data_IF_285917078551
#
_entry.id   IF_285917078551
#
_cell.length_a   1.000
_cell.length_b   1.000
_cell.length_c   1.000
_cell.angle_alpha   90.00
_cell.angle_beta   90.00
_cell.angle_gamma   90.00
#
_symmetry.space_group_name_H-M   'P 1'
#
loop_
_entity.id
_entity.type
_entity.pdbx_description
1 polymer ?
#
# COMPACT_ATOMS: atom_id res chain seq x y z
N UNK A 1 -21.09 4.29 -1.13
CA UNK A 1 -20.52 4.07 -0.09
C UNK A 1 -20.51 2.46 0.72
N UNK A 2 -19.65 2.08 0.47
CA UNK A 2 -19.32 0.41 1.55
C UNK A 2 -19.15 0.40 2.52
N UNK A 3 -20.01 -0.45 3.00
CA UNK A 3 -19.71 -0.71 4.58
C UNK A 3 -19.30 -2.00 4.87
N UNK A 4 -19.08 -2.67 5.91
CA UNK A 4 -17.98 -3.51 6.23
C UNK A 4 -19.14 -4.90 5.69
N UNK A 5 -20.08 -4.85 6.04
CA UNK A 5 -21.18 -5.66 5.16
C UNK A 5 -21.11 -5.84 3.95
N UNK A 6 -20.51 -4.81 2.88
CA UNK A 6 -20.62 -5.09 1.25
C UNK A 6 -19.18 -5.91 0.87
N UNK A 7 -18.70 -6.27 2.04
CA UNK A 7 -17.29 -6.08 1.85
C UNK A 7 -16.79 -7.82 1.51
N UNK A 8 -16.66 -8.50 0.28
CA UNK A 8 -16.41 -10.13 0.50
C UNK A 8 -15.28 -10.95 0.56
N UNK A 9 -14.84 -11.74 1.12
CA UNK A 9 -13.63 -12.24 1.74
C UNK A 9 -13.57 -13.38 0.88
N UNK A 10 -11.95 -12.92 0.11
CA UNK A 10 -11.80 -13.75 -1.12
C UNK A 10 -11.93 -13.16 -2.55
N UNK A 11 -12.67 -11.86 -2.32
CA UNK A 11 -12.74 -11.44 -3.49
C UNK A 11 -11.38 -9.92 -3.35
N UNK A 12 -10.88 -9.98 -4.51
CA UNK A 12 -9.47 -9.38 -5.22
C UNK A 12 -9.76 -8.27 -6.27
N UNK A 13 -8.99 -6.83 -6.12
CA UNK A 13 -8.89 -5.93 -6.84
C UNK A 13 -7.81 -5.43 -7.19
N UNK A 14 -7.63 -4.53 -8.45
CA UNK A 14 -5.98 -3.95 -8.90
C UNK A 14 -7.06 -2.26 -8.48
N UNK A 15 -6.32 -1.55 -7.89
CA UNK A 15 -6.67 -0.32 -7.37
C UNK A 15 -5.81 0.17 -8.62
N UNK A 16 -5.36 0.07 -8.95
CA UNK A 16 -4.21 1.21 -9.97
C UNK A 16 -2.52 1.12 -9.99
N UNK A 17 -2.00 2.12 -10.82
CA UNK A 17 -0.91 1.96 -10.93
C UNK A 17 0.02 3.29 -10.70
N UNK A 18 1.57 3.48 -10.50
CA UNK A 18 2.27 4.58 -9.94
C UNK A 18 3.31 4.71 -10.79
N UNK A 19 3.98 5.39 -12.09
CA UNK A 19 5.27 5.84 -12.27
C UNK A 19 5.49 6.44 -11.74
N UNK A 20 7.33 5.51 -11.09
CA UNK A 20 8.20 5.76 -9.95
C UNK A 20 9.19 7.01 -10.92
N UNK A 21 9.35 8.32 -10.07
CA UNK A 21 9.92 9.02 -10.79
C UNK A 21 11.27 9.79 -9.99
N UNK A 22 12.30 9.86 -10.72
CA UNK A 22 13.84 9.96 -10.15
C UNK A 22 13.62 11.53 -9.49
N UNK A 23 12.98 12.08 -9.51
CA UNK A 23 12.41 13.71 -8.96
C UNK A 23 11.97 13.17 -7.41
N UNK A 24 10.77 12.41 -7.67
CA UNK A 24 9.96 11.96 -6.09
C UNK A 24 11.11 11.11 -5.30
N UNK A 25 11.51 10.26 -5.83
CA UNK A 25 12.69 9.20 -5.47
C UNK A 25 13.73 10.13 -4.38
N UNK A 26 14.24 10.97 -4.94
CA UNK A 26 15.39 12.04 -4.21
C UNK A 26 14.24 12.94 -2.98
N UNK A 27 12.89 13.48 -3.74
CA UNK A 27 12.34 14.22 -2.77
C UNK A 27 12.30 13.75 -1.46
N UNK A 28 11.72 12.56 -1.43
CA UNK A 28 11.35 11.81 -0.06
C UNK A 28 12.10 11.49 0.14
N UNK A 29 13.52 10.99 -0.28
CA UNK A 29 14.67 9.89 0.53
C UNK A 29 15.37 11.49 1.24
N UNK A 30 15.21 13.01 0.71
CA UNK A 30 16.36 14.07 1.47
C UNK A 30 15.01 14.64 2.45
N UNK A 31 14.01 14.11 2.63
CA UNK A 31 12.66 14.40 4.02
C UNK A 31 12.68 13.40 4.56
N UNK A 32 12.99 11.96 4.34
CA UNK A 32 12.56 11.26 5.52
C UNK A 32 13.58 9.97 5.82
N UNK A 33 14.81 9.84 4.53
CA UNK A 33 15.29 8.59 4.44
C UNK A 33 16.72 9.26 3.49
N UNK A 34 17.23 9.99 4.17
CA UNK A 34 18.52 10.80 3.62
C UNK A 34 19.96 9.72 3.89
N UNK A 35 19.63 8.34 3.11
CA UNK A 35 20.72 7.27 2.85
C UNK A 35 21.28 7.49 1.67
N UNK A 36 22.91 7.04 1.67
CA UNK A 36 23.55 7.75 0.72
C UNK A 36 22.96 6.94 -1.07
N UNK A 37 22.41 5.33 -0.44
CA UNK A 37 21.67 4.73 -1.44
C UNK A 37 21.11 5.25 -1.96
N UNK A 38 19.80 6.21 -1.80
CA UNK A 38 18.81 6.67 -2.16
C UNK A 38 19.11 7.99 -2.57
N UNK A 39 19.92 8.74 -2.31
CA UNK A 39 20.55 10.27 -2.85
C UNK A 39 21.35 9.70 -4.05
N UNK A 40 22.06 9.15 -4.19
CA UNK A 40 23.73 8.94 -5.36
C UNK A 40 23.38 8.09 -6.05
N UNK A 41 23.62 7.70 -7.34
CA UNK A 41 23.99 6.28 -8.36
C UNK A 41 25.38 6.06 -8.19
N UNK A 42 26.04 6.64 -7.80
CA UNK A 42 27.84 6.63 -7.38
C UNK A 42 27.45 5.46 -6.07
N UNK A 43 26.97 6.37 -5.12
CA UNK A 43 26.68 5.54 -3.65
C UNK A 43 26.23 4.27 -4.13
N UNK A 44 24.88 3.96 -4.39
CA UNK A 44 24.22 2.94 -4.54
C UNK A 44 24.91 2.22 -5.33
N UNK A 45 25.75 2.17 -6.47
CA UNK A 45 26.41 1.30 -7.37
C UNK A 45 27.66 0.79 -6.18
N UNK A 46 27.95 1.30 -5.49
CA UNK A 46 28.92 0.34 -4.09
C UNK A 46 27.38 -0.44 -3.37
N UNK A 47 26.40 -0.76 -3.78
CA UNK A 47 25.85 -1.65 -2.56
C UNK A 47 25.10 -2.85 -3.58
N UNK A 48 24.05 -3.45 -3.20
CA UNK A 48 23.12 -4.71 -3.80
C UNK A 48 22.37 -3.80 -4.54
N UNK A 49 22.04 -2.51 -4.36
CA UNK A 49 21.34 -2.06 -5.39
C UNK A 49 21.77 -1.66 -6.65
N UNK A 50 22.75 -1.44 -6.67
CA UNK A 50 23.96 -1.05 -8.15
C UNK A 50 23.57 0.53 -8.74
N UNK A 51 22.13 1.23 -8.36
CA UNK A 51 21.51 2.72 -8.67
C UNK A 51 20.90 3.03 -7.72
N UNK A 52 20.18 4.52 -7.95
CA UNK A 52 19.25 4.91 -7.11
C UNK A 52 18.38 3.85 -6.85
N UNK A 53 17.75 4.02 -5.28
CA UNK A 53 16.63 2.72 -5.26
C UNK A 53 15.58 3.80 -4.52
N UNK A 54 14.01 3.58 -4.63
CA UNK A 54 13.55 4.21 -3.52
C UNK A 54 13.24 3.79 -2.24
N UNK A 55 13.27 4.84 -1.49
CA UNK A 55 12.95 3.78 0.28
C UNK A 55 11.90 3.32 -0.04
N UNK A 56 12.14 2.13 1.43
CA UNK A 56 11.04 1.41 1.23
C UNK A 56 9.70 2.02 1.97
N UNK A 57 10.45 2.90 2.49
CA UNK A 57 9.26 3.61 2.75
C UNK A 57 8.32 4.28 2.15
N UNK A 58 8.86 5.11 0.70
CA UNK A 58 8.54 6.05 -0.16
C UNK A 58 7.71 4.79 -1.38
N UNK A 59 7.82 3.09 -1.38
CA UNK A 59 7.19 2.46 -2.01
C UNK A 59 5.75 2.23 -1.38
N UNK A 60 5.80 2.26 0.21
CA UNK A 60 4.61 1.96 0.81
C UNK A 60 3.79 3.52 0.59
N UNK A 61 4.09 3.98 0.64
CA UNK A 61 3.49 5.57 0.30
C UNK A 61 2.99 5.93 -1.03
N UNK A 62 4.14 5.65 -1.88
CA UNK A 62 3.25 5.36 -3.42
C UNK A 62 2.03 4.33 -3.68
N UNK A 63 1.93 3.42 -3.19
CA UNK A 63 0.73 1.93 -3.01
C UNK A 63 -0.25 2.77 -1.98
N UNK A 64 -0.07 3.22 -1.23
CA UNK A 64 -0.91 3.86 -0.56
C UNK A 64 -1.88 5.05 -1.42
N UNK A 65 -0.67 6.15 -2.03
CA UNK A 65 -1.87 7.22 -2.90
C UNK A 65 -2.25 6.18 -3.99
N UNK A 66 -1.90 5.12 -4.48
CA UNK A 66 -3.16 4.45 -5.75
C UNK A 66 -4.41 3.76 -4.60
N UNK A 67 -4.34 3.39 -3.54
CA UNK A 67 -5.28 2.82 -3.38
C UNK A 67 -6.37 4.16 -2.48
N UNK A 68 -5.74 5.14 -2.14
CA UNK A 68 -6.33 5.96 -2.04
C UNK A 68 -7.57 7.07 -2.88
N UNK A 69 -6.65 7.06 -4.08
CA UNK A 69 -7.18 7.16 -5.38
C UNK A 69 -8.25 6.68 -5.97
N UNK A 70 -8.17 5.29 -5.84
CA UNK A 70 -9.49 4.16 -6.32
C UNK A 70 -10.84 4.14 -5.71
N UNK A 71 -10.17 4.56 -4.14
CA UNK A 71 -11.25 4.57 -3.09
C UNK A 71 -12.18 6.00 -3.64
N UNK A 72 -11.56 7.19 -3.82
CA UNK A 72 -12.17 8.11 -4.23
C UNK A 72 -13.05 8.08 -5.44
N UNK A 73 -13.07 6.67 -5.98
CA UNK A 73 -13.93 6.58 -6.99
C UNK A 73 -14.93 5.46 -6.40
N UNK A 74 -14.76 4.54 -5.66
CA UNK A 74 -15.80 4.15 -4.87
C UNK A 74 -15.69 3.95 -3.19
N UNK A 75 -16.11 5.21 -2.75
CA UNK A 75 -15.99 5.17 -1.27
C UNK A 75 -16.72 4.44 -0.60
N UNK A 76 -15.29 3.87 0.60
CA UNK A 76 -15.86 2.59 1.50
C UNK A 76 -15.67 3.43 2.92
N UNK A 77 -16.31 2.79 3.67
CA UNK A 77 -17.07 3.82 5.10
C UNK A 77 -15.75 3.28 6.10
N UNK A 78 -14.42 3.49 5.84
CA UNK A 78 -13.42 3.16 6.75
C UNK A 78 -13.00 4.28 7.38
N UNK A 79 -11.97 3.79 8.67
CA UNK A 79 -11.95 4.78 9.61
C UNK A 79 -10.35 4.86 9.59
N UNK A 80 -9.82 4.04 9.20
CA UNK A 80 -8.08 4.05 9.21
C UNK A 80 -7.90 2.64 9.57
N UNK A 81 -6.32 2.95 10.05
CA UNK A 81 -5.40 1.15 10.54
C UNK A 81 -5.22 1.17 11.87
N UNK A 82 -4.99 0.30 12.36
CA UNK A 82 -4.59 0.29 13.79
C UNK A 82 -3.17 -0.28 13.28
N UNK A 83 -2.97 -0.72 12.44
CA UNK A 83 -1.63 -1.13 11.63
C UNK A 83 -1.03 -2.27 10.31
N UNK A 84 -0.11 -2.45 9.97
CA UNK A 84 0.10 -3.61 8.93
C UNK A 84 0.90 -5.01 9.11
N UNK A 85 0.55 -5.94 9.28
CA UNK A 85 1.09 -7.00 9.64
C UNK A 85 2.16 -7.20 8.37
N UNK A 86 3.10 -7.63 8.32
CA UNK A 86 4.15 -8.34 7.54
C UNK A 86 4.37 -8.00 6.50
N UNK A 87 4.74 -6.70 6.68
CA UNK A 87 5.41 -5.92 5.89
C UNK A 87 6.89 -6.28 5.56
N UNK A 88 6.65 -6.61 3.89
CA UNK A 88 8.37 -6.95 3.61
C UNK A 88 8.61 -5.96 2.02
N UNK A 89 9.49 -5.86 2.23
CA UNK A 89 9.97 -4.76 0.39
C UNK A 89 11.15 -6.27 -0.36
N UNK A 90 10.53 -6.59 -0.76
CA UNK A 90 10.81 -8.04 -1.42
C UNK A 90 12.31 -8.10 -3.04
N UNK A 91 11.64 -6.37 -3.29
CA UNK A 91 12.70 -6.11 -4.23
C UNK A 91 12.96 -4.48 -3.96
N UNK A 92 14.06 -4.13 -4.54
CA UNK A 92 14.30 -3.15 -5.12
C UNK A 92 13.02 -2.36 -5.98
N UNK A 93 13.00 -1.26 -5.72
CA UNK A 93 12.03 -0.24 -6.77
C UNK A 93 13.08 1.23 -7.01
N UNK A 94 13.11 1.16 -8.67
CA UNK A 94 13.81 2.23 -8.95
C UNK A 94 13.12 2.99 -9.91
N UNK A 95 13.44 4.36 -10.55
CA UNK A 95 12.99 5.35 -10.99
C UNK A 95 12.67 4.18 -12.13
N UNK A 96 11.62 5.40 -12.71
CA UNK A 96 11.35 4.43 -14.13
C UNK A 96 10.78 3.32 -13.94
N UNK A 97 10.16 2.63 -13.13
CA UNK A 97 9.33 1.56 -12.51
C UNK A 97 7.97 2.26 -12.85
N UNK A 98 7.16 1.06 -13.37
CA UNK A 98 5.67 0.93 -12.82
C UNK A 98 5.59 0.30 -11.87
N UNK A 99 4.12 0.89 -11.09
CA UNK A 99 3.89 -0.27 -9.82
C UNK A 99 2.24 -0.28 -9.88
N UNK A 100 2.09 -1.38 -10.11
CA UNK A 100 0.30 -1.92 -10.07
C UNK A 100 0.46 -1.90 -8.46
N UNK A 101 -1.08 -1.73 -7.69
CA UNK A 101 -1.02 -1.91 -6.63
C UNK A 101 -2.75 -2.70 -6.51
N UNK A 102 -2.58 -4.46 -6.02
CA UNK A 102 -3.85 -5.17 -6.18
C UNK A 102 -3.65 -5.40 -4.73
N UNK A 103 -5.21 -5.89 -3.88
CA UNK A 103 -5.51 -6.23 -2.69
C UNK A 103 -6.39 -7.07 -2.39
N UNK A 104 -6.53 -8.16 -1.68
CA UNK A 104 -7.39 -9.85 -1.97
C UNK A 104 -7.58 -9.36 -0.37
N UNK A 105 -9.09 -9.10 -0.22
CA UNK A 105 -9.71 -9.24 1.42
C UNK A 105 -9.38 -10.70 1.85
N UNK A 106 -8.70 -10.99 3.18
CA UNK A 106 -8.28 -12.72 3.59
C UNK A 106 -9.23 -12.82 5.01
N UNK A 107 -9.52 -11.38 5.39
CA UNK A 107 -10.22 -12.00 6.83
C UNK A 107 -11.50 -10.68 6.55
N UNK A 108 -12.35 -10.92 7.71
CA UNK A 108 -13.40 -9.85 8.24
C UNK A 108 -13.76 -10.03 9.25
N UNK A 109 -14.13 -8.99 10.72
CA UNK A 109 -13.92 -9.62 12.18
C UNK A 109 -15.29 -8.35 12.45
N UNK A 110 -16.24 -9.00 13.06
CA UNK A 110 -17.02 -7.67 13.89
C UNK A 110 -16.56 -7.58 15.18
N UNK A 111 -16.30 -6.28 15.21
CA UNK A 111 -15.90 -5.74 16.57
C UNK A 111 -16.71 -6.16 17.72
N UNK A 112 -15.94 -7.36 18.65
CA UNK A 112 -16.89 -7.38 19.72
C UNK A 112 -17.54 -6.71 21.13
N UNK A 113 -16.42 -5.14 21.17
CA UNK A 113 -16.78 -3.89 22.05
C UNK A 113 -17.66 -2.81 21.22
N UNK A 114 -17.33 -2.80 19.99
CA UNK A 114 -18.72 -1.41 19.14
C UNK A 114 -19.06 -2.41 18.08
N UNK A 115 -20.16 -2.45 18.40
CA UNK A 115 -21.37 -3.26 17.76
C UNK A 115 -21.42 -2.46 15.71
N UNK A 116 -21.17 -1.23 15.89
CA UNK A 116 -21.17 -0.42 15.06
C UNK A 116 -19.96 -0.36 14.08
N UNK A 117 -19.17 -1.41 14.46
CA UNK A 117 -17.68 -1.32 13.28
C UNK A 117 -17.17 -2.84 13.64
N UNK A 118 -16.75 -3.27 12.26
CA UNK A 118 -15.85 -4.17 12.45
C UNK A 118 -14.46 -4.11 11.35
N UNK A 119 -13.84 -4.88 11.37
CA UNK A 119 -12.27 -4.90 10.67
C UNK A 119 -12.10 -5.90 9.68
N UNK A 120 -11.71 -5.11 8.33
CA UNK A 120 -11.24 -5.86 7.47
C UNK A 120 -10.18 -6.17 7.03
N UNK A 121 -9.33 -7.25 6.87
CA UNK A 121 -7.54 -7.73 6.53
C UNK A 121 -7.38 -7.64 5.19
N UNK A 122 -6.79 -7.25 4.51
CA UNK A 122 -6.42 -7.05 2.76
C UNK A 122 -5.05 -7.34 2.89
N UNK A 123 -4.81 -8.58 1.97
CA UNK A 123 -3.60 -8.89 1.77
C UNK A 123 -2.93 -7.63 0.23
N UNK A 124 -2.34 -6.86 0.47
CA UNK A 124 -1.53 -5.95 -0.72
C UNK A 124 -0.67 -6.07 -1.31
N UNK A 125 -0.27 -6.27 -2.66
CA UNK A 125 0.90 -6.74 -3.39
C UNK A 125 1.04 -5.66 -4.16
N UNK A 126 2.16 -5.23 -4.59
CA UNK A 126 2.66 -3.88 -5.12
C UNK A 126 3.88 -4.80 -6.35
N UNK A 127 3.54 -4.90 -7.12
CA UNK A 127 4.35 -5.35 -8.65
C UNK A 127 5.05 -4.82 -9.43
N UNK A 128 6.20 -4.35 -9.88
CA UNK A 128 6.73 -3.77 -11.41
C UNK A 128 6.09 -4.39 -12.45
N UNK A 129 6.50 -3.70 -13.74
CA UNK A 129 6.26 -3.75 -14.79
C UNK A 129 6.17 -4.65 -15.49
N UNK A 130 7.72 -5.75 -14.65
CA UNK A 130 7.35 -6.74 -15.23
C UNK A 130 6.75 -8.04 -14.34
N UNK A 131 6.00 -7.67 -13.83
CA UNK A 131 5.38 -8.51 -13.30
C UNK A 131 5.81 -9.35 -11.43
N UNK A 132 6.82 -8.60 -11.61
CA UNK A 132 7.87 -9.04 -10.05
C UNK A 132 6.92 -8.44 -9.19
N UNK A 133 6.88 -9.06 -7.78
CA UNK A 133 6.17 -8.49 -6.52
C UNK A 133 7.22 -8.11 -5.37
N UNK A 134 7.48 -6.43 -6.01
CA UNK A 134 8.25 -5.55 -4.54
C UNK A 134 7.94 -5.29 -3.14
N UNK A 135 6.60 -5.44 -3.42
CA UNK A 135 6.52 -5.19 -1.95
C UNK A 135 4.96 -6.23 -1.68
N UNK A 136 4.93 -6.63 -0.30
CA UNK A 136 3.93 -6.79 0.38
C UNK A 136 3.55 -6.38 1.17
N UNK A 137 2.11 -6.31 1.99
CA UNK A 137 1.61 -6.25 3.59
C UNK A 137 0.20 -6.88 3.50
N UNK A 138 0.06 -6.57 4.91
CA UNK A 138 -1.28 -7.05 5.52
C UNK A 138 -2.09 -6.03 6.18
N UNK A 139 -2.99 -5.05 5.84
CA UNK A 139 -3.73 -4.11 6.38
C UNK A 139 -4.17 -4.56 7.23
N UNK A 140 -5.23 -3.59 8.04
CA UNK A 140 -5.97 -4.22 8.88
C UNK A 140 -6.80 -2.89 9.13
N UNK A 141 -7.98 -2.67 8.90
CA UNK A 141 -8.45 -1.52 8.51
C UNK A 141 -10.14 -1.42 9.06
N UNK A 142 -10.04 -0.30 9.74
CA UNK A 142 -11.37 -0.36 10.39
C UNK A 142 -12.58 -0.08 9.70
N UNK A 143 -13.84 -0.50 10.14
CA UNK A 143 -15.11 0.14 9.18
C UNK A 143 -15.83 -0.03 9.88
N UNK A 144 -16.80 1.12 9.73
CA UNK A 144 -18.35 1.35 9.94
C UNK A 144 -19.21 -0.06 9.62
N UNK A 145 -19.77 -0.35 10.23
CA UNK A 145 -21.14 -1.49 10.02
C UNK A 145 -22.23 -0.57 9.09
N UNK A 146 -23.07 -1.32 8.36
CA UNK A 146 -24.14 -0.51 8.04
C UNK A 146 -25.60 -0.08 9.17
N UNK A 147 -25.24 1.25 8.95
CA UNK A 147 -26.14 2.36 10.32
C UNK A 147 -27.78 0.86 10.34
N UNK A 148 -27.97 0.30 11.36
CA UNK A 148 -29.26 -0.30 11.47
C UNK A 148 -30.53 0.59 11.25
N UNK A 149 -31.33 0.55 10.96
CA UNK A 149 -32.81 1.56 10.78
C UNK A 149 -33.57 1.66 11.95
N UNK A 150 -33.57 2.75 12.47
CA UNK A 150 -34.62 3.47 13.31
C UNK A 150 -35.65 2.37 13.29
#
# INVERSE_FOLDING_TARGET
>A
MLYWEDLVVGSSREFGHYDVTREEVLEFAHKYDPQPFHLSDEAAARTHFGKIAASGWHTAAMSMRVIVDALGQEPQAGLGSPGVDELRWLKPVYPGDRLTVSGKIVDKTPSRSKPTLGTIRTQTIVTNQDGVDVMRYTSIVLMQRRPVAA
#
